data_IF_778517736355
#
_entry.id   IF_778517736355
#
_cell.length_a   1.000
_cell.length_b   1.000
_cell.length_c   1.000
_cell.angle_alpha   90.00
_cell.angle_beta   90.00
_cell.angle_gamma   90.00
#
_symmetry.space_group_name_H-M   'P 1'
#
loop_
_entity.id
_entity.type
_entity.pdbx_description
1 polymer ?
#
# COMPACT_ATOMS: atom_id res chain seq x y z
N UNK A 1 10.33 -23.74 -4.32
CA UNK A 1 10.45 -22.38 -5.12
C UNK A 1 11.54 -21.46 -4.33
N UNK A 2 12.30 -20.83 -5.10
CA UNK A 2 13.18 -19.97 -3.95
C UNK A 2 12.89 -18.35 -4.64
N UNK A 3 12.72 -17.30 -3.62
CA UNK A 3 12.47 -16.28 -4.34
C UNK A 3 13.38 -15.30 -4.44
N UNK A 4 13.88 -15.11 -6.05
CA UNK A 4 14.65 -14.44 -6.29
C UNK A 4 14.92 -13.16 -5.72
N UNK A 5 16.39 -12.21 -5.22
CA UNK A 5 16.18 -10.92 -5.49
C UNK A 5 16.27 -10.52 -3.80
N UNK A 6 15.27 -11.92 -2.69
CA UNK A 6 14.58 -11.67 -1.28
C UNK A 6 15.81 -10.75 -0.47
N UNK A 7 16.92 -11.51 -0.40
CA UNK A 7 17.98 -11.16 0.25
C UNK A 7 18.51 -9.34 0.12
N UNK A 8 18.50 -8.94 -1.30
CA UNK A 8 18.87 -7.54 -1.25
C UNK A 8 17.91 -6.97 -1.21
N UNK A 9 16.37 -7.36 -1.06
CA UNK A 9 15.62 -6.54 -0.08
C UNK A 9 15.76 -6.12 1.07
N UNK A 10 16.05 -7.54 1.57
CA UNK A 10 16.09 -7.22 3.25
C UNK A 10 17.30 -6.22 3.50
N UNK A 11 18.60 -6.16 2.66
CA UNK A 11 19.48 -5.50 2.56
C UNK A 11 18.80 -3.74 2.47
N UNK A 12 18.13 -3.64 1.59
CA UNK A 12 17.29 -2.50 1.05
C UNK A 12 16.93 -1.59 2.43
N UNK A 13 15.73 -2.50 3.10
CA UNK A 13 15.01 -2.05 4.35
C UNK A 13 16.09 -2.12 5.52
N UNK A 14 17.60 -2.42 5.54
CA UNK A 14 18.41 -2.70 6.63
C UNK A 14 18.92 -0.95 6.32
N UNK A 15 19.57 -0.80 4.84
CA UNK A 15 20.16 0.34 4.72
C UNK A 15 19.07 1.81 4.26
N UNK A 16 18.04 1.55 4.41
CA UNK A 16 17.03 2.76 4.10
C UNK A 16 16.69 2.82 6.12
N UNK A 17 16.71 2.12 7.15
CA UNK A 17 16.85 2.17 8.11
C UNK A 17 18.19 2.83 8.76
N UNK A 18 19.58 3.04 7.90
CA UNK A 18 20.77 3.18 8.11
C UNK A 18 20.83 2.43 9.10
N UNK A 19 21.26 1.40 9.20
CA UNK A 19 21.56 0.19 10.07
C UNK A 19 22.62 -1.25 9.76
N UNK A 20 23.80 -1.29 10.58
CA UNK A 20 24.70 -1.95 10.35
C UNK A 20 23.82 -3.51 10.13
N UNK A 21 24.71 -5.09 9.90
CA UNK A 21 24.18 -6.04 10.00
C UNK A 21 23.86 -6.82 11.27
N UNK A 22 24.92 -6.24 12.08
CA UNK A 22 24.78 -6.19 13.50
C UNK A 22 23.26 -5.54 14.26
N UNK A 23 23.08 -4.19 13.69
CA UNK A 23 21.92 -3.81 14.70
C UNK A 23 20.46 -4.12 13.97
N UNK A 24 20.86 -4.72 12.16
CA UNK A 24 19.25 -5.04 12.44
C UNK A 24 19.26 -6.46 12.89
N UNK A 25 20.26 -7.75 13.05
CA UNK A 25 20.23 -8.65 13.56
C UNK A 25 19.54 -8.28 14.78
N UNK A 26 19.98 -7.34 15.87
CA UNK A 26 19.66 -7.31 17.12
C UNK A 26 18.24 -6.49 17.05
N UNK A 27 17.60 -5.91 16.40
CA UNK A 27 16.07 -5.57 15.97
C UNK A 27 15.38 -6.77 15.35
N UNK A 28 15.79 -7.46 14.64
CA UNK A 28 15.09 -8.88 14.08
C UNK A 28 15.35 -10.08 15.56
N UNK A 29 15.60 -9.53 16.17
CA UNK A 29 15.83 -10.79 17.72
C UNK A 29 16.55 -12.08 16.66
N UNK A 30 18.05 -11.96 15.98
CA UNK A 30 18.30 -13.29 15.48
C UNK A 30 20.03 -13.15 15.36
N UNK A 31 20.20 -13.80 15.19
CA UNK A 31 22.32 -13.65 15.16
C UNK A 31 22.98 -12.83 14.21
N UNK A 32 23.74 -12.05 13.94
CA UNK A 32 24.41 -11.81 12.75
C UNK A 32 24.36 -12.77 11.58
N UNK A 33 24.81 -13.90 11.85
CA UNK A 33 25.31 -14.54 11.11
C UNK A 33 24.09 -15.27 10.64
N UNK A 34 23.30 -15.62 11.67
CA UNK A 34 21.72 -15.96 10.53
C UNK A 34 21.04 -14.67 9.86
N UNK A 35 21.34 -13.34 9.68
CA UNK A 35 20.77 -12.45 9.01
C UNK A 35 21.91 -12.12 7.99
N UNK A 36 23.37 -12.24 7.81
CA UNK A 36 24.18 -12.47 6.99
C UNK A 36 23.48 -13.49 5.74
N UNK A 37 23.41 -14.96 6.52
CA UNK A 37 23.25 -15.48 5.39
C UNK A 37 21.21 -15.57 4.37
N UNK A 38 20.72 -14.71 5.20
CA UNK A 38 19.89 -14.31 4.53
C UNK A 38 19.72 -13.34 3.36
N UNK A 39 20.84 -12.37 4.10
CA UNK A 39 20.82 -11.06 2.95
C UNK A 39 21.64 -11.75 1.62
N UNK A 40 22.73 -12.27 1.86
CA UNK A 40 22.83 -13.06 0.62
C UNK A 40 22.07 -14.15 0.08
N UNK A 41 21.04 -14.38 0.51
CA UNK A 41 19.99 -15.63 -0.25
C UNK A 41 20.65 -16.68 -0.08
N UNK A 42 21.53 -16.93 0.98
CA UNK A 42 21.76 -18.80 1.37
C UNK A 42 21.09 -19.21 2.07
N UNK A 43 20.03 -18.69 2.61
CA UNK A 43 19.22 -19.13 3.57
C UNK A 43 17.47 -18.39 3.21
N UNK A 44 16.74 -19.45 3.08
CA UNK A 44 15.04 -19.22 2.49
C UNK A 44 14.91 -17.73 4.11
N UNK A 45 13.60 -17.26 3.78
CA UNK A 45 13.56 -16.55 5.10
C UNK A 45 12.04 -16.68 5.26
N UNK A 46 11.91 -16.99 6.68
CA UNK A 46 10.99 -17.84 7.68
C UNK A 46 10.06 -16.69 7.64
N UNK A 47 8.52 -17.36 7.44
CA UNK A 47 7.55 -16.32 7.74
C UNK A 47 7.15 -15.20 9.25
N UNK A 48 8.30 -16.07 10.21
CA UNK A 48 8.39 -15.49 11.23
C UNK A 48 8.99 -14.55 11.30
N UNK A 49 9.96 -14.50 10.55
CA UNK A 49 11.14 -13.33 10.46
C UNK A 49 10.66 -12.44 9.62
N UNK A 50 10.10 -12.32 7.97
CA UNK A 50 8.98 -11.70 7.54
C UNK A 50 8.22 -10.99 8.35
N UNK A 51 7.49 -11.65 9.31
CA UNK A 51 6.63 -11.00 10.43
C UNK A 51 7.10 -9.52 11.40
N UNK A 52 8.57 -10.46 11.71
CA UNK A 52 9.17 -8.98 12.78
C UNK A 52 9.76 -8.35 11.72
N UNK A 53 10.29 -8.26 10.43
CA UNK A 53 10.40 -6.91 9.49
C UNK A 53 9.34 -6.19 9.37
N UNK A 54 8.26 -6.69 9.05
CA UNK A 54 6.74 -5.62 9.19
C UNK A 54 6.72 -4.51 10.52
N UNK A 55 6.54 -5.38 11.58
CA UNK A 55 6.80 -4.97 12.85
C UNK A 55 7.65 -4.07 13.18
N UNK A 56 8.81 -4.13 12.91
CA UNK A 56 9.77 -3.47 13.06
C UNK A 56 10.52 -1.81 12.28
N UNK A 57 10.06 -2.77 10.97
CA UNK A 57 10.19 -1.41 9.62
C UNK A 57 9.31 -1.25 9.23
N UNK A 58 7.71 -1.39 9.06
CA UNK A 58 6.51 -1.15 8.56
C UNK A 58 6.40 -2.08 7.38
N UNK A 59 7.30 -2.94 6.50
CA UNK A 59 7.88 -3.00 5.49
C UNK A 59 6.53 -3.99 4.87
N UNK A 60 5.54 -3.99 4.20
CA UNK A 60 5.19 -5.15 3.70
C UNK A 60 5.36 -6.31 3.19
N UNK A 61 5.29 -7.27 3.99
CA UNK A 61 5.42 -8.74 3.71
C UNK A 61 5.42 -8.82 2.02
N UNK A 62 4.84 -9.29 1.32
CA UNK A 62 4.54 -8.83 0.01
C UNK A 62 5.38 -8.54 -0.99
N UNK A 63 5.91 -7.51 -0.52
CA UNK A 63 7.10 -6.68 -1.34
C UNK A 63 8.19 -7.33 -1.08
N UNK A 64 9.03 -7.69 0.63
CA UNK A 64 9.84 -8.54 0.52
C UNK A 64 9.49 -9.51 -0.12
N UNK A 65 8.95 -10.25 -0.71
CA UNK A 65 8.57 -11.59 -1.46
C UNK A 65 8.45 -11.17 -2.57
N UNK A 66 7.65 -10.60 -3.59
CA UNK A 66 7.72 -10.38 -4.76
C UNK A 66 8.76 -9.61 -5.26
N UNK A 67 9.49 -8.27 -4.64
CA UNK A 67 9.91 -7.40 -4.94
C UNK A 67 9.39 -6.44 -5.84
N UNK A 68 10.10 -5.57 -6.39
CA UNK A 68 9.51 -4.53 -7.62
C UNK A 68 9.69 -5.78 -8.49
N UNK A 69 8.15 -6.14 -8.45
CA UNK A 69 7.05 -6.54 -9.82
C UNK A 69 6.85 -5.31 -10.76
N UNK A 70 6.60 -5.51 -11.91
CA UNK A 70 5.76 -4.32 -12.46
C UNK A 70 5.32 -2.54 -11.76
N UNK A 71 4.67 -3.40 -10.24
CA UNK A 71 3.99 -2.59 -9.49
C UNK A 71 4.46 -2.13 -8.54
N UNK A 72 6.18 -2.84 -8.59
CA UNK A 72 6.86 -1.94 -7.17
C UNK A 72 6.94 -1.78 -5.36
N UNK A 73 7.78 -1.10 -4.76
CA UNK A 73 7.12 -0.75 -3.48
C UNK A 73 6.23 -0.19 -3.16
N UNK A 74 5.42 0.30 -4.19
CA UNK A 74 4.31 1.46 -3.79
C UNK A 74 3.38 0.90 -4.60
N UNK A 75 2.79 -0.07 -4.92
CA UNK A 75 1.76 -0.78 -5.59
C UNK A 75 0.41 -0.43 -4.92
N UNK A 76 0.34 -0.56 -3.66
CA UNK A 76 -0.74 -0.67 -2.64
C UNK A 76 -0.93 1.39 -2.09
N UNK A 77 0.44 1.84 -2.82
CA UNK A 77 0.38 3.48 -2.12
C UNK A 77 -0.04 4.23 -3.45
N UNK A 78 0.37 3.45 -4.44
CA UNK A 78 0.10 4.04 -6.31
C UNK A 78 -1.47 4.21 -6.54
N UNK A 79 -1.89 2.77 -6.39
CA UNK A 79 -3.22 2.29 -6.51
C UNK A 79 -3.99 2.87 -5.35
N UNK A 80 -4.01 3.69 -4.14
CA UNK A 80 -4.75 4.41 -3.22
C UNK A 80 -4.34 5.45 -3.84
N UNK A 81 -3.28 5.92 -4.07
CA UNK A 81 -3.38 7.50 -4.51
C UNK A 81 -4.17 7.39 -5.79
N UNK A 82 -3.67 6.62 -6.57
CA UNK A 82 -4.57 6.87 -8.14
C UNK A 82 -5.87 6.80 -7.92
N UNK A 83 -6.89 5.73 -7.09
CA UNK A 83 -7.77 5.76 -6.69
C UNK A 83 -8.61 7.37 -5.82
N UNK A 84 -7.98 7.55 -5.09
CA UNK A 84 -8.42 8.60 -4.26
C UNK A 84 -8.34 9.63 -5.79
N UNK A 85 -7.42 9.79 -6.35
CA UNK A 85 -7.36 10.72 -7.69
C UNK A 85 -8.66 10.66 -8.21
N UNK A 86 -8.79 9.33 -8.44
CA UNK A 86 -9.82 9.41 -9.69
C UNK A 86 -11.76 9.53 -9.30
N UNK A 87 -11.28 9.08 -8.05
CA UNK A 87 -12.55 9.26 -7.34
C UNK A 87 -13.03 10.78 -7.55
N UNK A 88 -11.69 12.07 -6.95
CA UNK A 88 -11.83 12.84 -7.05
C UNK A 88 -12.22 13.81 -8.50
N UNK A 89 -11.46 13.12 -9.42
CA UNK A 89 -12.10 13.66 -10.47
C UNK A 89 -13.37 13.56 -10.61
N UNK A 90 -13.71 12.28 -10.40
CA UNK A 90 -15.02 11.45 -11.13
C UNK A 90 -16.05 12.50 -10.28
N UNK A 91 -16.13 13.23 -9.20
CA UNK A 91 -17.13 13.69 -8.04
C UNK A 91 -17.06 14.78 -8.88
N UNK A 92 -15.96 15.55 -9.11
CA UNK A 92 -15.69 17.18 -9.70
C UNK A 92 -16.46 17.05 -11.17
N UNK A 93 -16.54 16.20 -11.59
CA UNK A 93 -16.73 16.02 -13.29
C UNK A 93 -18.42 16.24 -12.65
N UNK A 94 -18.50 14.82 -12.17
CA UNK A 94 -20.44 14.99 -11.84
C UNK A 94 -20.66 16.11 -11.44
N UNK A 95 -20.48 17.13 -10.44
CA UNK A 95 -20.75 18.23 -10.05
C UNK A 95 -21.06 19.11 -11.20
N UNK A 96 -20.04 18.94 -12.03
CA UNK A 96 -19.88 19.99 -12.95
C UNK A 96 -21.05 19.61 -14.26
N UNK A 97 -21.12 18.55 -14.65
CA UNK A 97 -22.23 17.79 -15.29
C UNK A 97 -23.56 18.25 -15.12
N UNK A 98 -23.92 18.34 -13.41
CA UNK A 98 -24.88 18.19 -13.32
C UNK A 98 -25.46 19.57 -12.66
N UNK A 99 -24.45 20.60 -12.80
CA UNK A 99 -24.47 22.02 -12.32
C UNK A 99 -25.04 22.25 -10.98
N UNK A 100 -23.88 21.21 -9.83
CA UNK A 100 -24.08 21.17 -8.40
C UNK A 100 -23.75 22.41 -7.65
N UNK A 101 -24.08 23.17 -7.09
CA UNK A 101 -23.49 23.95 -6.31
C UNK A 101 -23.50 23.19 -4.97
N UNK A 102 -21.98 22.58 -4.60
CA UNK A 102 -21.43 21.88 -3.87
C UNK A 102 -20.64 23.06 -2.73
N UNK A 103 -20.22 22.91 -1.47
CA UNK A 103 -19.33 23.86 -0.70
C UNK A 103 -18.02 22.73 -0.95
N UNK A 104 -16.79 23.29 -0.49
CA UNK A 104 -15.62 22.33 -1.09
C UNK A 104 -15.57 21.46 0.09
N UNK A 105 -16.05 21.59 1.45
CA UNK A 105 -16.36 20.71 2.64
C UNK A 105 -17.04 19.67 2.18
N UNK A 106 -18.41 19.91 1.84
CA UNK A 106 -19.13 18.88 1.32
C UNK A 106 -18.59 17.49 0.38
N UNK A 107 -18.18 18.97 -0.62
CA UNK A 107 -17.44 18.22 -2.00
C UNK A 107 -16.18 17.09 -1.15
N UNK A 108 -15.35 17.42 -0.38
CA UNK A 108 -14.59 16.22 0.32
C UNK A 108 -15.39 15.25 0.90
N UNK A 109 -15.82 15.86 1.91
CA UNK A 109 -16.98 14.00 2.26
C UNK A 109 -17.49 13.83 1.96
N UNK A 110 -18.13 14.00 0.00
CA UNK A 110 -18.05 12.74 -0.50
C UNK A 110 -17.27 12.07 -1.01
N UNK A 111 -15.97 12.70 -1.21
CA UNK A 111 -14.97 12.05 -1.70
C UNK A 111 -14.22 10.94 -0.58
N UNK A 112 -13.97 11.79 0.44
CA UNK A 112 -13.66 10.81 2.05
C UNK A 112 -14.80 9.36 1.91
N UNK A 113 -16.15 9.68 1.88
CA UNK A 113 -16.97 8.86 1.86
C UNK A 113 -16.80 7.58 0.64
N UNK A 114 -16.26 8.27 -0.45
CA UNK A 114 -16.60 6.86 -1.89
C UNK A 114 -15.14 6.33 -1.76
N UNK A 115 -14.09 7.17 -1.07
CA UNK A 115 -12.64 6.30 -1.02
C UNK A 115 -12.69 5.56 0.41
N UNK A 116 -13.11 5.39 0.88
CA UNK A 116 -13.32 4.74 1.89
C UNK A 116 -14.65 3.35 1.57
N UNK A 117 -15.30 3.92 1.31
CA UNK A 117 -16.60 2.38 0.11
C UNK A 117 -15.30 1.97 -0.18
N UNK A 118 -14.43 2.47 -1.11
CA UNK A 118 -13.52 1.58 -2.24
C UNK A 118 -12.36 0.90 -1.01
N UNK A 119 -11.79 1.48 -0.55
CA UNK A 119 -11.07 0.50 0.62
C UNK A 119 -11.62 -0.56 1.12
N UNK A 120 -12.61 -0.58 1.76
CA UNK A 120 -13.72 -1.66 2.43
C UNK A 120 -14.25 -2.60 1.30
N UNK A 121 -13.88 -2.39 -0.05
CA UNK A 121 -14.47 -3.19 -0.93
C UNK A 121 -13.12 -3.87 -1.35
N UNK A 122 -12.04 -3.34 -1.86
CA UNK A 122 -10.79 -3.69 -2.59
C UNK A 122 -10.15 -4.67 -1.33
N UNK A 123 -10.24 -3.99 -0.32
CA UNK A 123 -9.42 -4.94 0.72
C UNK A 123 -9.86 -7.03 0.90
N UNK A 124 -10.65 -7.16 -0.04
CA UNK A 124 -10.95 -8.38 0.06
C UNK A 124 -11.25 -8.59 -1.44
N UNK A 125 -11.07 -7.73 -2.95
CA UNK A 125 -10.60 -8.52 -3.99
C UNK A 125 -10.28 -7.33 -4.89
N UNK A 126 -9.06 -7.55 -6.03
CA UNK A 126 -7.88 -7.08 -6.51
C UNK A 126 -8.79 -5.80 -7.49
N UNK A 127 -9.85 -5.33 -7.59
CA UNK A 127 -10.93 -4.87 -8.72
C UNK A 127 -10.69 -3.26 -8.64
N UNK A 128 -10.09 -2.87 -9.79
CA UNK A 128 -9.56 -1.21 -10.23
C UNK A 128 -11.44 -0.86 -11.09
N UNK A 129 -12.07 -0.53 -9.96
CA UNK A 129 -13.43 -0.21 -10.24
C UNK A 129 -13.74 1.27 -9.23
N UNK A 130 -13.29 2.42 -10.27
CA UNK A 130 -14.23 3.79 -9.79
C UNK A 130 -15.31 3.75 -10.05
N UNK A 131 -16.14 4.06 -8.60
CA UNK A 131 -17.20 4.31 -8.64
C UNK A 131 -18.19 4.83 -9.30
N UNK A 132 -19.78 3.88 -9.20
CA UNK A 132 -19.97 4.34 -10.60
C UNK A 132 -20.92 5.98 -10.77
N UNK A 133 -21.63 6.41 -11.55
CA UNK A 133 -22.46 8.25 -12.02
C UNK A 133 -23.08 7.72 -10.54
N UNK A 134 -23.73 6.65 -10.71
CA UNK A 134 -24.85 6.52 -10.11
C UNK A 134 -24.65 6.37 -8.49
N UNK A 135 -23.66 6.04 -8.60
CA UNK A 135 -23.31 6.24 -6.70
C UNK A 135 -23.08 7.59 -5.95
N UNK A 136 -21.77 8.18 -7.11
CA UNK A 136 -21.73 9.75 -6.80
C UNK A 136 -22.45 10.33 -6.53
N UNK A 137 -23.95 10.13 -7.70
CA UNK A 137 -25.19 11.15 -7.17
C UNK A 137 -26.20 10.68 -5.86
N UNK A 138 -25.85 9.55 -5.32
CA UNK A 138 -26.65 9.36 -4.32
C UNK A 138 -25.58 9.42 -3.16
N UNK A 139 -24.20 9.72 -3.03
CA UNK A 139 -23.54 10.69 -2.00
C UNK A 139 -23.71 11.64 -2.57
N UNK A 140 -23.05 12.56 -3.58
CA UNK A 140 -23.96 14.23 -3.39
C UNK A 140 -25.42 14.33 -3.17
N UNK A 141 -26.24 14.16 -3.79
CA UNK A 141 -27.42 13.94 -2.82
C UNK A 141 -27.67 13.91 -1.55
N UNK A 142 -26.86 13.21 -0.86
CA UNK A 142 -26.69 13.37 0.72
C UNK A 142 -25.99 14.16 1.34
N UNK A 143 -24.79 14.62 0.53
CA UNK A 143 -23.79 15.87 1.06
C UNK A 143 -24.39 17.65 0.59
N UNK A 144 -25.56 17.47 -0.90
CA UNK A 144 -25.75 18.67 -1.04
C UNK A 144 -26.73 19.18 -0.40
#
# INVERSE_FOLDING_TARGET
MTVTGLGSRLAAVRSMANLSQEAMAQRLDISRSAYQYYERGERDITGTLLLRVFQEFDVDPLWILEGDTEHGKSRRHDEITQAYRKIGLAVEHRISERGLSVTPEKKWDAIDFLFSEFLNTDALGGADHAPDTRRIDSVLGLVA
#
